data_IF_434791868733
#
_entry.id   IF_434791868733
#
_cell.length_a   1.000
_cell.length_b   1.000
_cell.length_c   1.000
_cell.angle_alpha   90.00
_cell.angle_beta   90.00
_cell.angle_gamma   90.00
#
_symmetry.space_group_name_H-M   'P 1'
#
loop_
_entity.id
_entity.type
_entity.pdbx_description
1 polymer ?
#
# COMPACT_ATOMS: atom_id res chain seq x y z
N UNK A 1 5.62 10.93 -11.10
CA UNK A 1 4.61 9.72 -11.60
C UNK A 1 4.59 9.89 -13.34
N UNK A 2 3.31 10.87 -13.22
CA UNK A 2 2.79 10.87 -14.83
C UNK A 2 4.23 11.43 -15.97
N UNK A 3 5.05 11.82 -15.65
CA UNK A 3 5.76 12.05 -17.03
C UNK A 3 6.37 10.90 -16.91
N UNK A 4 7.00 9.84 -16.09
CA UNK A 4 7.94 8.37 -15.94
C UNK A 4 6.48 7.54 -17.20
N UNK A 5 5.44 7.85 -16.51
CA UNK A 5 4.40 7.01 -17.47
C UNK A 5 4.44 7.34 -19.19
N UNK A 6 4.25 8.36 -19.09
CA UNK A 6 4.30 9.09 -20.30
C UNK A 6 5.85 8.51 -21.40
N UNK A 7 6.41 7.87 -20.32
CA UNK A 7 7.89 7.85 -21.39
C UNK A 7 8.09 6.41 -21.42
N UNK A 8 9.40 5.85 -21.57
CA UNK A 8 9.91 4.35 -21.86
C UNK A 8 10.12 3.67 -20.29
N UNK A 9 9.92 4.32 -19.32
CA UNK A 9 10.26 3.40 -18.33
C UNK A 9 8.76 3.23 -17.19
N UNK A 10 9.44 2.31 -16.49
CA UNK A 10 8.30 1.60 -15.80
C UNK A 10 8.50 2.74 -14.37
N UNK A 11 7.03 2.82 -13.92
CA UNK A 11 7.14 3.38 -12.48
C UNK A 11 7.33 2.33 -11.44
N UNK A 12 8.16 2.77 -10.44
CA UNK A 12 8.19 1.82 -9.56
C UNK A 12 7.87 2.84 -8.08
N UNK A 13 7.17 3.02 -7.44
CA UNK A 13 6.47 3.41 -6.09
C UNK A 13 7.13 2.63 -4.88
N UNK A 14 7.73 3.20 -4.39
CA UNK A 14 8.98 2.65 -3.07
C UNK A 14 8.64 3.64 -1.78
N UNK A 15 8.47 3.00 -0.61
CA UNK A 15 8.27 3.49 0.60
C UNK A 15 7.59 2.35 1.87
N UNK A 16 7.87 3.14 2.79
CA UNK A 16 7.32 2.14 3.81
C UNK A 16 5.62 1.51 3.56
N UNK A 17 5.46 0.53 4.61
CA UNK A 17 4.31 0.16 4.87
C UNK A 17 3.29 1.13 5.10
N UNK A 18 1.88 1.45 4.21
CA UNK A 18 1.10 1.96 4.39
C UNK A 18 1.08 3.53 4.26
N UNK A 19 1.78 3.94 3.33
CA UNK A 19 2.37 4.89 2.60
C UNK A 19 1.58 5.02 1.65
N UNK A 20 0.21 4.15 1.75
CA UNK A 20 -0.75 4.17 0.19
C UNK A 20 -0.32 4.73 -1.11
N UNK A 21 1.09 3.43 -1.60
CA UNK A 21 1.83 3.40 -2.83
C UNK A 21 0.87 2.68 -3.48
N UNK A 22 0.18 1.61 -2.86
CA UNK A 22 -1.28 0.83 -3.63
C UNK A 22 -2.32 1.54 -4.43
N UNK A 23 -2.77 2.47 -3.38
CA UNK A 23 -3.91 3.92 -3.93
C UNK A 23 -3.58 5.17 -4.72
N UNK A 24 -2.13 5.03 -4.70
CA UNK A 24 -1.68 6.04 -5.64
C UNK A 24 -1.10 5.34 -7.31
N UNK A 25 -0.90 3.97 -7.22
CA UNK A 25 -0.97 3.38 -8.70
C UNK A 25 -2.07 3.15 -9.19
N UNK A 26 -3.37 2.96 -8.20
CA UNK A 26 -4.83 2.38 -8.96
C UNK A 26 -4.95 4.06 -9.02
N UNK A 27 -5.24 5.09 -8.51
CA UNK A 27 -5.41 6.65 -9.05
C UNK A 27 -4.96 6.84 -10.72
N UNK A 28 -3.33 6.86 -10.36
CA UNK A 28 -3.09 6.52 -11.20
C UNK A 28 -2.96 6.13 -12.53
N UNK A 29 -3.41 4.34 -12.57
CA UNK A 29 -3.95 3.67 -13.59
C UNK A 29 -5.37 3.93 -13.84
N UNK A 30 -6.13 4.37 -13.28
CA UNK A 30 -7.50 4.65 -13.08
C UNK A 30 -7.98 5.98 -14.44
N UNK A 31 -6.90 7.11 -13.82
CA UNK A 31 -6.91 8.65 -14.03
C UNK A 31 -6.06 8.40 -15.80
N UNK A 32 -5.51 7.67 -16.12
CA UNK A 32 -4.08 7.64 -17.67
C UNK A 32 -5.16 6.40 -18.03
N UNK A 33 -5.50 5.53 -17.98
CA UNK A 33 -6.23 4.49 -18.26
C UNK A 33 -7.78 4.23 -18.63
N UNK A 34 -8.03 4.28 -17.66
CA UNK A 34 -9.69 4.36 -17.09
C UNK A 34 -10.15 3.16 -16.48
N UNK A 35 -9.05 2.44 -16.09
CA UNK A 35 -9.36 1.06 -15.53
C UNK A 35 -7.92 1.26 -14.49
N UNK A 36 -8.22 0.42 -13.10
CA UNK A 36 -7.42 0.39 -12.39
C UNK A 36 -7.10 -1.39 -11.87
N UNK A 37 -8.16 -2.03 -12.46
CA UNK A 37 -7.85 -3.69 -12.44
C UNK A 37 -7.11 -4.46 -12.96
N UNK A 38 -6.24 -4.61 -13.58
CA UNK A 38 -5.32 -5.32 -13.89
C UNK A 38 -3.99 -5.26 -13.47
N UNK A 39 -4.22 -5.56 -12.56
CA UNK A 39 -3.23 -5.74 -11.65
C UNK A 39 -2.85 -7.26 -10.89
N UNK A 40 -1.30 -7.57 -10.41
CA UNK A 40 -0.72 -8.72 -10.22
C UNK A 40 0.05 -8.63 -8.55
N UNK A 41 -0.97 -9.27 -7.81
CA UNK A 41 -0.33 -9.00 -6.27
C UNK A 41 1.11 -9.92 -6.22
N UNK A 42 2.68 -9.14 -5.60
CA UNK A 42 3.61 -9.96 -5.63
C UNK A 42 3.67 -10.85 -4.36
N UNK A 43 3.82 -12.22 -4.46
CA UNK A 43 4.13 -12.84 -3.40
C UNK A 43 5.18 -14.11 -3.48
N UNK A 44 5.78 -14.85 -2.82
CA UNK A 44 6.27 -15.92 -2.87
C UNK A 44 6.39 -16.92 -3.92
N UNK A 45 5.05 -17.10 -3.83
CA UNK A 45 4.60 -18.48 -4.48
C UNK A 45 3.61 -17.61 -6.22
N UNK A 46 4.26 -16.41 -6.38
CA UNK A 46 3.96 -15.84 -7.75
C UNK A 46 4.44 -16.31 -9.03
N UNK A 47 4.09 -17.07 -9.73
CA UNK A 47 4.66 -17.90 -10.71
C UNK A 47 4.53 -16.60 -12.41
N UNK A 48 5.26 -17.00 -13.10
CA UNK A 48 5.49 -16.68 -14.56
C UNK A 48 3.73 -16.38 -15.46
N UNK A 49 2.99 -17.40 -14.85
CA UNK A 49 1.68 -17.46 -15.52
C UNK A 49 0.85 -16.97 -15.03
N UNK A 50 0.64 -16.16 -13.85
CA UNK A 50 0.28 -15.36 -13.19
C UNK A 50 0.47 -13.66 -13.85
N UNK A 51 1.46 -13.36 -14.29
CA UNK A 51 1.78 -12.21 -14.79
C UNK A 51 2.07 -12.16 -16.36
N UNK A 52 2.00 -12.85 -17.12
CA UNK A 52 2.06 -13.03 -18.59
C UNK A 52 0.58 -13.27 -19.21
N UNK A 53 0.83 -14.90 -19.07
CA UNK A 53 -0.39 -15.71 -19.35
C UNK A 53 -0.49 -16.96 -19.17
N UNK A 54 -1.30 -17.86 -19.01
CA UNK A 54 -1.36 -18.96 -18.49
C UNK A 54 -2.26 -19.91 -19.90
N UNK A 55 -2.54 -21.55 -20.12
CA UNK A 55 -3.65 -22.18 -20.99
C UNK A 55 -4.83 -22.58 -19.84
N UNK A 56 -5.90 -22.37 -21.05
CA UNK A 56 -7.17 -23.11 -20.87
C UNK A 56 -7.01 -24.74 -20.93
N UNK A 57 -6.05 -25.36 -20.28
CA UNK A 57 -5.97 -27.14 -20.81
C UNK A 57 -6.82 -27.77 -21.10
N UNK A 58 -8.16 -27.56 -21.02
CA UNK A 58 -8.99 -28.34 -21.77
C UNK A 58 -9.24 -27.83 -23.16
N UNK A 59 -9.00 -27.04 -23.46
CA UNK A 59 -8.97 -25.96 -24.83
C UNK A 59 -7.69 -26.79 -25.48
N UNK A 60 -6.45 -26.51 -24.76
CA UNK A 60 -4.85 -26.85 -25.40
C UNK A 60 -5.20 -28.22 -25.63
N UNK A 61 -5.85 -29.47 -24.94
CA UNK A 61 -5.92 -30.42 -25.22
C UNK A 61 -6.75 -31.19 -26.45
N UNK A 62 -7.88 -30.12 -26.82
CA UNK A 62 -8.63 -30.27 -27.56
C UNK A 62 -8.67 -29.52 -29.65
N UNK A 63 -7.71 -28.77 -29.30
CA UNK A 63 -7.53 -27.68 -30.41
C UNK A 63 -6.18 -28.06 -30.25
N UNK A 64 -5.16 -27.95 -29.47
CA UNK A 64 -3.77 -27.70 -29.57
C UNK A 64 -3.66 -26.55 -29.29
N UNK A 65 -2.04 -26.05 -29.26
CA UNK A 65 -1.67 -24.48 -28.89
C UNK A 65 -2.52 -23.34 -29.94
N UNK A 66 -3.76 -22.29 -29.27
CA UNK A 66 -4.10 -21.59 -29.90
C UNK A 66 -4.60 -20.31 -29.25
N UNK A 67 -4.82 -19.41 -30.03
CA UNK A 67 -5.02 -18.18 -29.48
C UNK A 67 -6.21 -18.01 -28.56
N UNK A 68 -7.25 -18.60 -28.59
CA UNK A 68 -8.60 -18.86 -27.84
C UNK A 68 -8.37 -20.03 -26.42
N UNK A 69 -7.46 -20.47 -27.02
CA UNK A 69 -6.84 -21.77 -25.56
C UNK A 69 -6.17 -20.63 -24.73
N UNK A 70 -5.55 -19.59 -24.96
CA UNK A 70 -4.69 -18.88 -24.18
C UNK A 70 -5.45 -17.96 -23.29
N UNK A 71 -5.41 -17.74 -21.89
CA UNK A 71 -5.68 -16.96 -20.93
C UNK A 71 -4.80 -15.67 -20.66
N UNK A 72 -4.91 -14.91 -21.21
CA UNK A 72 -3.96 -13.78 -20.95
C UNK A 72 -4.25 -12.96 -18.91
N UNK A 73 -2.97 -13.49 -18.67
CA UNK A 73 -2.95 -12.59 -17.48
C UNK A 73 -2.27 -10.80 -17.55
N UNK A 74 -2.42 -10.05 -16.77
CA UNK A 74 -2.30 -8.63 -16.70
C UNK A 74 -1.23 -8.07 -17.39
N UNK A 75 -0.02 -8.48 -17.55
CA UNK A 75 1.14 -8.17 -18.53
C UNK A 75 0.27 -8.38 -19.78
N UNK A 76 0.12 -9.69 -20.48
CA UNK A 76 -0.26 -9.77 -21.65
C UNK A 76 -1.34 -8.39 -21.94
N UNK A 77 -2.58 -8.90 -21.42
CA UNK A 77 -3.54 -7.64 -21.30
C UNK A 77 -2.80 -5.88 -21.29
N UNK A 78 -2.67 -5.84 -20.04
CA UNK A 78 -1.92 -4.85 -20.46
C UNK A 78 -1.28 -3.90 -21.60
N UNK A 79 -0.72 -5.14 -22.71
CA UNK A 79 0.22 -4.87 -24.06
C UNK A 79 -0.51 -4.69 -25.32
N UNK A 80 -1.71 -5.91 -25.00
CA UNK A 80 -2.77 -5.89 -26.30
C UNK A 80 -3.61 -4.68 -26.29
N UNK A 81 -3.79 -4.02 -25.02
CA UNK A 81 -5.08 -2.85 -24.75
C UNK A 81 -4.47 -1.17 -24.60
N UNK A 82 -2.76 -1.56 -24.31
CA UNK A 82 -2.23 -0.36 -24.65
C UNK A 82 -2.47 0.68 -23.47
N UNK A 83 -2.90 -0.50 -21.67
CA UNK A 83 -3.20 0.03 -20.83
C UNK A 83 -2.11 -0.52 -19.54
N UNK A 84 -1.74 -0.10 -18.21
CA UNK A 84 -0.84 0.14 -17.42
C UNK A 84 -1.27 -1.88 -16.75
N UNK A 85 -0.12 -2.35 -16.69
CA UNK A 85 0.11 -3.50 -15.79
C UNK A 85 0.51 -2.69 -14.61
N UNK A 86 0.06 -3.37 -13.54
CA UNK A 86 0.24 -3.04 -11.79
C UNK A 86 0.93 -4.47 -11.48
N UNK A 87 1.91 -3.66 -10.91
CA UNK A 87 2.29 -5.47 -10.23
C UNK A 87 3.05 -4.90 -8.64
N UNK A 88 1.91 -4.98 -8.02
CA UNK A 88 1.85 -4.87 -6.36
C UNK A 88 2.88 -5.54 -5.49
N UNK A 89 3.89 -5.16 -4.94
CA UNK A 89 4.72 -5.77 -3.62
C UNK A 89 5.41 -6.34 -4.98
N UNK A 90 6.12 -6.03 -5.64
CA UNK A 90 7.54 -6.75 -6.50
C UNK A 90 8.63 -7.34 -6.28
N UNK A 91 8.88 -6.98 -5.05
CA UNK A 91 9.85 -7.71 -4.42
C UNK A 91 10.01 -8.64 -3.13
N UNK A 92 8.31 -8.90 -3.47
CA UNK A 92 7.94 -10.36 -2.37
C UNK A 92 7.84 -11.27 -3.58
N UNK A 93 8.13 -11.11 -4.67
CA UNK A 93 8.25 -12.05 -6.04
C UNK A 93 9.71 -12.64 -6.17
N UNK A 94 9.64 -14.41 -6.86
CA UNK A 94 11.07 -14.20 -6.84
C UNK A 94 11.96 -13.71 -7.93
N UNK A 95 13.06 -13.70 -7.80
CA UNK A 95 14.11 -12.86 -9.11
C UNK A 95 13.49 -13.21 -10.35
N UNK A 96 13.71 -14.98 -10.04
CA UNK A 96 13.78 -15.06 -11.98
C UNK A 96 12.32 -14.61 -12.33
N UNK A 97 11.91 -14.47 -11.66
CA UNK A 97 10.20 -13.78 -11.77
C UNK A 97 10.21 -12.59 -12.37
N UNK A 98 10.51 -11.83 -11.69
CA UNK A 98 11.18 -10.01 -11.47
C UNK A 98 11.93 -10.46 -12.70
N UNK A 99 12.93 -10.55 -13.07
CA UNK A 99 13.81 -10.65 -14.23
C UNK A 99 13.14 -10.82 -15.50
N UNK A 100 12.13 -11.94 -15.39
CA UNK A 100 11.09 -12.38 -16.70
C UNK A 100 10.52 -10.88 -17.09
N UNK A 101 10.15 -9.89 -16.64
CA UNK A 101 10.48 -8.44 -16.77
C UNK A 101 10.52 -7.66 -18.09
N UNK A 102 12.28 -7.90 -17.86
CA UNK A 102 13.36 -7.24 -18.48
C UNK A 102 12.78 -7.00 -19.97
N UNK A 103 12.97 -8.27 -20.73
CA UNK A 103 12.23 -8.44 -21.90
C UNK A 103 11.46 -7.26 -22.97
N UNK A 104 10.35 -7.73 -21.95
CA UNK A 104 9.17 -7.05 -22.37
C UNK A 104 8.94 -5.17 -21.83
N UNK A 105 9.77 -4.63 -20.83
CA UNK A 105 10.45 -3.38 -20.70
C UNK A 105 11.24 -2.72 -21.52
N UNK A 106 12.26 -3.72 -22.35
CA UNK A 106 13.16 -3.23 -22.81
C UNK A 106 12.39 -2.99 -24.21
N UNK A 107 12.20 -4.30 -25.11
CA UNK A 107 11.62 -4.29 -26.31
C UNK A 107 10.45 -4.24 -26.27
N UNK A 108 9.40 -3.67 -25.73
CA UNK A 108 7.70 -3.69 -26.00
C UNK A 108 7.52 -5.07 -26.68
N UNK A 109 7.86 -6.17 -26.08
CA UNK A 109 7.64 -7.59 -27.19
C UNK A 109 7.41 -8.76 -25.70
N UNK A 110 6.72 -9.29 -26.30
CA UNK A 110 6.13 -10.35 -25.76
C UNK A 110 6.28 -11.61 -26.69
N UNK A 111 6.92 -13.00 -26.32
CA UNK A 111 6.72 -13.78 -27.10
C UNK A 111 6.39 -15.15 -26.45
N UNK A 112 5.38 -15.84 -27.24
CA UNK A 112 4.45 -16.75 -26.75
C UNK A 112 4.51 -17.76 -27.68
N UNK A 113 5.61 -18.87 -27.48
CA UNK A 113 6.52 -19.90 -28.67
C UNK A 113 5.57 -20.78 -28.86
N UNK A 114 4.74 -20.77 -28.13
CA UNK A 114 3.59 -21.95 -28.24
C UNK A 114 2.45 -21.70 -29.39
N UNK A 115 2.59 -20.42 -29.67
CA UNK A 115 1.78 -19.87 -30.71
C UNK A 115 2.67 -19.59 -32.28
N UNK A 116 3.86 -20.36 -31.80
CA UNK A 116 4.26 -20.07 -33.40
C UNK A 116 4.93 -19.04 -34.52
N UNK A 117 4.19 -18.63 -35.37
CA UNK A 117 3.96 -17.45 -36.28
C UNK A 117 3.52 -16.37 -35.63
N UNK A 118 1.80 -16.71 -35.17
CA UNK A 118 1.51 -15.62 -33.92
C UNK A 118 1.61 -15.64 -32.77
N UNK A 119 2.93 -15.97 -31.92
CA UNK A 119 2.98 -15.90 -30.92
C UNK A 119 3.84 -14.42 -30.89
N UNK A 120 3.99 -13.83 -31.55
CA UNK A 120 4.93 -12.05 -30.83
C UNK A 120 3.61 -11.04 -31.01
N UNK A 121 4.04 -10.78 -29.33
CA UNK A 121 3.00 -9.83 -29.37
C UNK A 121 3.83 -8.06 -29.12
N UNK A 122 3.33 -7.61 -29.80
CA UNK A 122 3.86 -5.84 -29.55
C UNK A 122 3.07 -5.36 -28.35
N UNK A 123 3.63 -4.60 -27.58
CA UNK A 123 2.71 -3.66 -26.90
C UNK A 123 2.26 -2.42 -28.07
N UNK A 124 1.20 -2.27 -27.40
CA UNK A 124 0.09 -1.21 -27.67
C UNK A 124 0.52 0.62 -26.90
N UNK A 125 0.47 0.98 -27.86
CA UNK A 125 0.54 2.94 -27.22
C UNK A 125 -0.01 2.51 -26.10
N UNK A 126 0.77 3.56 -25.33
CA UNK A 126 0.08 3.44 -24.03
C UNK A 126 0.43 2.69 -22.54
N UNK A 127 0.82 1.71 -23.05
CA UNK A 127 1.62 0.09 -22.02
C UNK A 127 2.49 0.82 -21.38
N UNK A 128 2.61 0.30 -20.24
CA UNK A 128 3.51 0.73 -19.50
C UNK A 128 3.12 -0.24 -17.81
N UNK A 129 4.36 -0.48 -17.12
CA UNK A 129 4.13 -0.96 -15.79
C UNK A 129 4.48 -0.02 -14.69
N UNK A 130 3.86 -0.07 -13.49
CA UNK A 130 3.55 0.38 -12.39
C UNK A 130 3.82 -0.70 -11.55
N UNK A 131 5.25 -0.47 -10.59
CA UNK A 131 5.29 -1.48 -9.49
C UNK A 131 5.38 -1.06 -8.29
N UNK A 132 5.10 -1.47 -7.09
CA UNK A 132 4.84 -1.19 -6.21
C UNK A 132 6.48 -1.91 -5.15
N UNK A 133 6.88 -1.15 -4.30
CA UNK A 133 7.65 -2.23 -3.17
C UNK A 133 7.94 -1.46 -2.14
N UNK A 134 8.04 -2.06 -0.50
CA UNK A 134 7.84 -1.72 0.92
C UNK A 134 9.96 -1.95 0.88
N UNK A 135 10.51 -0.92 1.69
CA UNK A 135 11.72 -0.55 1.59
C UNK A 135 11.81 -1.20 3.21
N UNK A 136 10.99 -1.73 4.18
CA UNK A 136 11.60 -2.36 5.39
C UNK A 136 10.99 -3.68 5.68
N UNK A 137 10.17 -4.40 4.45
CA UNK A 137 9.96 -5.31 4.49
C UNK A 137 11.60 -7.13 4.46
N UNK A 138 10.72 -7.63 5.32
CA UNK A 138 12.02 -8.30 6.16
C UNK A 138 12.05 -9.99 5.07
N UNK A 139 12.42 -10.34 4.19
CA UNK A 139 12.25 -11.39 2.87
C UNK A 139 11.74 -11.23 2.00
N UNK A 140 11.99 -10.27 1.64
CA UNK A 140 12.18 -9.55 0.11
C UNK A 140 13.60 -10.28 -0.63
N UNK A 141 13.19 -10.04 -2.13
CA UNK A 141 14.05 -10.29 -2.98
C UNK A 141 14.59 -9.26 -3.64
N UNK A 142 15.63 -8.94 -3.71
CA UNK A 142 16.62 -7.85 -3.96
C UNK A 142 15.90 -7.81 -5.42
N UNK A 143 15.83 -6.59 -6.58
CA UNK A 143 15.80 -6.24 -7.97
C UNK A 143 17.09 -6.56 -7.99
N UNK A 144 17.09 -7.00 -9.40
CA UNK A 144 18.46 -6.73 -10.49
C UNK A 144 18.99 -5.59 -10.77
N UNK A 145 20.19 -5.20 -10.88
CA UNK A 145 20.17 -4.00 -11.71
C UNK A 145 19.91 -4.14 -13.02
N UNK A 146 19.86 -5.27 -13.52
CA UNK A 146 18.95 -4.89 -15.02
C UNK A 146 17.56 -4.16 -14.85
N UNK A 147 16.43 -5.01 -14.22
CA UNK A 147 15.04 -4.61 -13.89
C UNK A 147 15.67 -3.11 -13.62
N UNK A 148 15.84 -2.66 -12.41
CA UNK A 148 16.19 -1.71 -11.69
C UNK A 148 16.48 -0.39 -12.75
N UNK A 149 17.03 -0.67 -13.45
CA UNK A 149 17.48 0.34 -14.91
C UNK A 149 16.00 0.72 -15.42
N UNK A 150 15.11 -0.66 -15.69
CA UNK A 150 13.79 -0.24 -16.51
C UNK A 150 13.09 0.55 -15.91
N UNK A 151 13.04 1.21 -14.44
CA UNK A 151 12.12 1.63 -13.65
C UNK A 151 12.75 3.36 -13.56
N UNK A 152 12.01 4.71 -12.76
CA UNK A 152 11.92 5.43 -12.49
C UNK A 152 11.45 5.07 -11.08
N UNK A 153 12.49 5.57 -10.03
CA UNK A 153 11.99 5.39 -8.90
C UNK A 153 11.17 6.70 -7.84
N UNK A 154 10.15 5.95 -7.41
CA UNK A 154 9.69 7.63 -6.99
C UNK A 154 9.67 7.08 -5.27
N UNK A 155 9.83 7.82 -4.41
CA UNK A 155 9.76 7.65 -3.29
C UNK A 155 8.69 7.73 -2.26
N UNK A 156 7.32 7.53 -1.80
CA UNK A 156 6.00 7.66 -1.19
C UNK A 156 6.56 8.05 0.29
N UNK A 157 6.82 9.17 0.29
CA UNK A 157 6.86 9.41 2.05
C UNK A 157 5.65 9.50 3.04
N UNK A 158 5.62 8.83 4.34
CA UNK A 158 4.60 9.16 5.35
C UNK A 158 4.43 10.70 5.51
N UNK A 159 2.68 11.00 5.77
CA UNK A 159 2.62 12.71 6.10
C UNK A 159 3.12 13.14 6.73
N UNK A 160 3.77 14.39 6.66
CA UNK A 160 4.72 14.92 7.90
C UNK A 160 3.82 16.09 8.36
N UNK A 161 2.62 16.58 8.10
CA UNK A 161 1.90 17.34 8.26
C UNK A 161 0.69 16.54 8.68
N UNK A 162 1.17 16.86 10.35
CA UNK A 162 0.10 16.28 11.39
C UNK A 162 -1.64 17.06 10.93
N UNK A 163 -1.89 17.93 11.14
CA UNK A 163 -3.42 18.63 10.48
C UNK A 163 -3.66 17.96 9.13
N UNK A 164 -2.79 17.48 7.99
CA UNK A 164 -3.36 17.06 6.92
C UNK A 164 -3.25 15.49 7.40
N UNK A 165 -2.51 14.95 8.20
CA UNK A 165 -2.73 13.46 8.74
C UNK A 165 -4.14 13.34 9.44
N UNK A 166 -4.46 14.43 10.55
CA UNK A 166 -6.07 14.27 10.92
C UNK A 166 -6.84 14.45 9.79
N UNK A 167 -7.02 14.88 8.77
CA UNK A 167 -7.79 15.63 7.71
C UNK A 167 -7.77 13.64 7.35
N UNK A 168 -7.01 13.40 7.19
CA UNK A 168 -6.81 12.12 6.03
C UNK A 168 -7.31 10.81 7.18
N UNK A 169 -7.13 10.70 8.44
CA UNK A 169 -7.85 9.83 9.52
C UNK A 169 -9.11 9.76 9.27
N UNK A 170 -9.93 11.13 9.73
CA UNK A 170 -11.13 11.73 9.72
C UNK A 170 -11.66 11.27 8.02
N UNK A 171 -11.46 12.04 6.83
CA UNK A 171 -12.09 11.31 5.83
C UNK A 171 -12.30 9.99 5.94
N UNK A 172 -10.93 9.19 6.12
CA UNK A 172 -11.18 7.59 5.24
C UNK A 172 -11.83 6.72 6.62
N UNK A 173 -11.92 7.45 7.32
CA UNK A 173 -12.90 6.77 8.83
C UNK A 173 -14.40 7.19 8.42
N UNK A 174 -14.75 8.04 8.21
CA UNK A 174 -16.14 8.71 7.46
C UNK A 174 -16.50 7.68 6.64
N UNK A 175 -15.69 7.34 5.30
CA UNK A 175 -15.57 6.55 4.11
C UNK A 175 -16.16 5.19 4.15
N UNK A 176 -15.15 4.58 5.40
CA UNK A 176 -15.36 3.84 5.97
C UNK A 176 -17.10 3.25 6.67
N UNK A 177 -16.85 4.11 7.99
CA UNK A 177 -18.03 3.86 8.04
C UNK A 177 -19.39 4.64 7.75
N UNK A 178 -19.31 5.03 6.34
CA UNK A 178 -20.55 4.98 5.54
C UNK A 178 -20.85 4.04 5.01
N UNK A 179 -19.92 2.90 4.21
CA UNK A 179 -19.61 1.51 3.54
C UNK A 179 -20.15 0.74 4.74
N UNK A 180 -19.77 0.64 6.29
CA UNK A 180 -20.27 -0.11 7.59
C UNK A 180 -21.94 0.27 7.69
N UNK A 181 -22.49 1.39 7.49
CA UNK A 181 -23.48 1.73 7.83
C UNK A 181 -23.79 2.15 9.27
N UNK A 182 -22.17 2.69 9.63
CA UNK A 182 -22.24 2.92 11.47
C UNK A 182 -22.54 5.08 10.99
N UNK A 183 -23.76 5.35 11.91
CA UNK A 183 -23.86 6.80 11.89
C UNK A 183 -23.63 7.01 13.25
N UNK A 184 -22.33 7.42 13.01
CA UNK A 184 -21.09 7.85 14.38
C UNK A 184 -20.75 9.27 14.17
N UNK A 185 -20.87 10.30 15.09
CA UNK A 185 -20.35 11.52 15.05
C UNK A 185 -18.88 11.37 15.17
N UNK A 186 -18.25 12.45 14.63
CA UNK A 186 -16.53 12.33 14.90
C UNK A 186 -16.25 13.24 15.38
N UNK A 187 -15.01 12.55 16.51
CA UNK A 187 -14.74 13.01 17.72
C UNK A 187 -13.50 13.67 16.92
N UNK A 188 -13.44 14.84 16.81
CA UNK A 188 -12.22 15.88 16.35
C UNK A 188 -10.86 15.83 17.23
N UNK A 189 -11.10 15.87 18.49
CA UNK A 189 -10.14 15.38 19.43
C UNK A 189 -9.79 14.24 19.30
N UNK A 190 -10.07 13.02 19.37
CA UNK A 190 -9.60 11.65 19.20
C UNK A 190 -8.99 11.49 18.08
N UNK A 191 -9.08 11.98 16.82
CA UNK A 191 -8.59 11.88 15.75
C UNK A 191 -7.37 13.15 15.88
N UNK A 192 -7.26 14.13 16.26
CA UNK A 192 -5.94 14.71 16.36
C UNK A 192 -5.01 13.68 17.63
N UNK A 193 -5.82 13.45 18.36
CA UNK A 193 -4.40 12.56 19.51
C UNK A 193 -4.10 11.38 18.92
N UNK A 194 -4.41 10.92 17.78
CA UNK A 194 -3.84 9.72 17.37
C UNK A 194 -3.07 10.45 16.24
N UNK A 195 -3.47 11.18 15.22
CA UNK A 195 -2.69 11.76 14.68
C UNK A 195 -1.28 12.11 15.20
N UNK A 196 -1.06 13.19 16.33
CA UNK A 196 0.06 13.42 16.86
C UNK A 196 0.67 12.20 17.75
N UNK A 197 0.31 11.30 17.91
CA UNK A 197 0.75 9.90 18.48
C UNK A 197 1.14 9.68 17.54
N UNK A 198 0.81 9.47 16.45
CA UNK A 198 1.54 8.42 15.07
C UNK A 198 2.62 8.88 15.08
N UNK A 199 2.70 10.94 14.72
CA UNK A 199 3.40 11.40 14.12
C UNK A 199 4.62 11.45 14.85
N UNK A 200 4.58 11.65 16.41
CA UNK A 200 5.27 11.61 17.42
C UNK A 200 6.47 10.45 17.33
N UNK A 201 5.58 9.57 17.50
CA UNK A 201 6.27 7.92 17.82
C UNK A 201 7.10 7.50 16.38
N UNK A 202 6.78 7.81 15.26
CA UNK A 202 7.28 7.64 13.75
C UNK A 202 8.61 8.73 13.60
N UNK A 203 8.76 9.72 14.37
CA UNK A 203 9.51 10.85 14.35
C UNK A 203 10.73 10.41 15.41
N UNK A 204 10.15 9.53 16.50
CA UNK A 204 10.72 9.60 17.80
C UNK A 204 11.20 11.05 18.10
N UNK A 205 10.08 11.50 18.44
CA UNK A 205 10.43 13.29 19.55
C UNK A 205 9.20 13.89 19.41
N UNK A 206 8.79 13.87 20.70
CA UNK A 206 8.03 14.82 20.90
C UNK A 206 7.39 16.09 20.62
N UNK A 207 6.69 17.31 20.11
CA UNK A 207 6.35 18.24 19.86
C UNK A 207 7.20 19.42 20.99
N UNK A 208 7.40 19.16 21.56
CA UNK A 208 7.79 19.42 22.69
C UNK A 208 9.45 19.24 22.91
N UNK A 209 10.20 18.48 21.86
CA UNK A 209 11.72 18.20 21.48
C UNK A 209 11.99 17.07 22.29
N UNK A 210 11.26 16.11 23.26
CA UNK A 210 12.17 15.39 23.84
C UNK A 210 11.81 14.06 23.02
N UNK A 211 13.17 13.84 23.46
CA UNK A 211 13.79 12.18 22.56
C UNK A 211 12.67 11.22 22.89
N UNK A 212 12.17 9.90 21.91
CA UNK A 212 11.35 9.03 22.11
C UNK A 212 11.89 7.90 21.83
N UNK A 213 12.00 6.71 22.54
CA UNK A 213 12.61 5.42 21.44
C UNK A 213 10.75 5.15 20.71
N UNK A 214 11.54 4.82 19.43
CA UNK A 214 10.57 4.68 18.22
C UNK A 214 10.18 3.04 18.29
N UNK A 215 8.89 2.54 18.12
CA UNK A 215 8.73 1.28 18.00
C UNK A 215 9.21 0.32 16.76
N UNK A 216 9.15 -0.88 16.75
CA UNK A 216 9.51 -1.21 15.79
C UNK A 216 8.71 -1.62 14.74
N UNK A 217 7.39 -1.41 15.03
CA UNK A 217 6.00 -1.35 14.67
C UNK A 217 5.99 -0.12 13.78
N UNK A 218 5.48 -0.49 12.44
CA UNK A 218 5.76 1.07 11.20
C UNK A 218 4.35 1.83 11.57
N UNK A 219 4.21 2.83 12.67
CA UNK A 219 3.42 3.84 12.36
C UNK A 219 2.86 4.57 11.17
N UNK A 220 1.90 3.65 10.62
CA UNK A 220 1.48 4.38 9.32
C UNK A 220 0.05 4.83 9.43
N UNK A 221 0.02 6.29 8.75
CA UNK A 221 -1.25 6.94 8.68
C UNK A 221 -2.38 5.57 8.20
N UNK A 222 -2.70 4.40 7.39
CA UNK A 222 -3.22 3.57 7.58
C UNK A 222 -3.68 2.84 8.93
N UNK A 223 -2.79 2.48 9.89
CA UNK A 223 -2.94 1.81 10.95
C UNK A 223 -3.48 2.74 11.69
N UNK A 224 -3.60 4.17 11.96
CA UNK A 224 -4.08 5.24 12.49
C UNK A 224 -5.58 5.51 12.18
N UNK A 225 -6.12 4.90 10.64
CA UNK A 225 -7.65 5.09 10.25
C UNK A 225 -8.12 4.26 10.79
N UNK A 226 -7.92 3.01 10.78
CA UNK A 226 -7.92 1.52 11.34
C UNK A 226 -8.61 1.79 12.49
N UNK A 227 -7.64 2.16 13.79
CA UNK A 227 -7.58 2.56 14.75
C UNK A 227 -8.56 3.58 15.55
N UNK A 228 -9.18 4.39 14.26
CA UNK A 228 -9.94 5.52 14.56
C UNK A 228 -11.45 4.66 14.25
N UNK A 229 -11.34 4.17 13.20
CA UNK A 229 -12.78 3.44 13.13
C UNK A 229 -13.26 2.33 13.47
N UNK A 230 -11.94 1.72 14.22
CA UNK A 230 -12.63 0.67 15.36
C UNK A 230 -13.00 0.98 16.69
N UNK A 231 -12.51 2.00 16.84
CA UNK A 231 -12.83 2.95 17.57
C UNK A 231 -14.28 3.35 17.93
N UNK A 232 -14.82 4.35 16.76
CA UNK A 232 -15.69 4.50 16.66
C UNK A 232 -17.09 3.43 16.33
N UNK A 233 -16.92 2.44 15.70
CA UNK A 233 -17.47 0.81 15.75
C UNK A 233 -17.88 0.68 17.07
N UNK A 234 -16.54 0.60 17.75
CA UNK A 234 -17.06 0.01 19.10
C UNK A 234 -17.91 1.17 19.76
N UNK A 235 -18.22 2.31 19.64
CA UNK A 235 -17.99 3.38 20.51
C UNK A 235 -20.31 3.53 20.28
N UNK A 236 -20.63 2.65 18.57
CA UNK A 236 -21.37 2.66 17.70
C UNK A 236 -22.42 1.69 18.46
N UNK A 237 -21.49 0.13 17.97
CA UNK A 237 -22.07 -1.18 18.49
C UNK A 237 -22.04 -1.32 20.18
N UNK A 238 -21.62 -0.88 21.00
CA UNK A 238 -21.01 -1.28 22.34
C UNK A 238 -21.62 -0.17 23.32
N UNK A 239 -20.99 1.00 22.88
CA UNK A 239 -21.47 2.28 23.78
C UNK A 239 -22.57 2.83 23.55
N UNK A 240 -22.47 4.40 24.26
CA UNK A 240 -23.28 5.57 24.21
C UNK A 240 -23.21 6.40 22.63
N UNK A 241 -22.96 5.79 22.12
CA UNK A 241 -22.25 6.96 20.32
C UNK A 241 -21.23 8.01 21.44
N UNK A 242 -20.50 8.02 22.02
CA UNK A 242 -19.37 8.72 22.41
C UNK A 242 -17.95 7.78 22.13
N UNK A 243 -16.87 8.39 21.56
CA UNK A 243 -15.47 8.03 22.05
C UNK A 243 -15.09 7.93 23.21
N UNK A 244 -15.08 6.17 23.51
CA UNK A 244 -14.03 6.66 24.68
C UNK A 244 -12.36 6.50 24.45
N UNK A 245 -11.96 6.84 25.14
CA UNK A 245 -10.39 6.90 25.05
C UNK A 245 -9.31 5.87 25.55
N UNK A 246 -10.10 5.23 26.41
CA UNK A 246 -9.78 3.76 26.81
C UNK A 246 -9.44 2.65 25.83
N UNK A 247 -10.45 2.57 25.35
CA UNK A 247 -11.23 1.98 23.74
C UNK A 247 -10.17 2.99 22.75
N UNK A 248 -9.52 3.49 22.45
CA UNK A 248 -8.53 4.65 21.38
C UNK A 248 -7.30 3.44 22.03
N UNK A 249 -7.36 4.02 23.08
CA UNK A 249 -5.92 3.32 23.45
C UNK A 249 -5.30 1.70 23.59
N UNK A 250 -6.57 1.10 23.81
CA UNK A 250 -6.50 -0.64 23.68
C UNK A 250 -6.62 -0.61 22.11
N UNK A 251 -7.22 -0.13 20.96
CA UNK A 251 -7.15 -0.34 19.60
C UNK A 251 -5.81 0.04 19.05
N UNK A 252 -5.13 0.91 19.53
CA UNK A 252 -3.83 1.23 19.39
C UNK A 252 -3.26 0.00 20.14
N UNK A 253 -3.04 0.23 21.17
CA UNK A 253 -1.96 -1.02 21.72
C UNK A 253 -2.32 -2.57 20.96
N UNK A 254 -3.76 -2.82 20.38
CA UNK A 254 -3.77 -4.02 19.13
C UNK A 254 -2.66 -3.71 18.15
N UNK A 255 -2.63 -2.39 17.44
CA UNK A 255 -2.30 -1.57 15.86
C UNK A 255 -0.94 -1.59 16.63
N UNK A 256 -0.06 -1.54 17.48
CA UNK A 256 1.30 -1.64 17.75
C UNK A 256 1.89 -2.39 18.13
N UNK A 257 1.37 -3.03 19.30
CA UNK A 257 1.79 -4.20 19.95
C UNK A 257 1.78 -5.59 19.19
N UNK A 258 1.84 -6.26 17.93
CA UNK A 258 1.19 -7.04 16.90
C UNK A 258 2.02 -8.33 17.77
N UNK A 259 3.39 -8.30 17.89
CA UNK A 259 4.79 -9.16 18.28
C UNK A 259 5.42 -8.54 18.87
N UNK A 260 5.91 -7.80 19.58
CA UNK A 260 6.91 -7.40 19.90
C UNK A 260 6.52 -6.61 21.46
N UNK A 261 6.85 -7.34 22.46
CA UNK A 261 6.85 -6.88 23.86
C UNK A 261 7.41 -5.28 24.24
N UNK A 262 8.63 -5.24 23.63
CA UNK A 262 9.06 -4.06 23.48
C UNK A 262 8.74 -2.99 23.24
N UNK A 263 7.73 -3.10 22.24
CA UNK A 263 6.83 -1.63 21.98
C UNK A 263 5.39 -1.26 22.82
N UNK A 264 5.36 -1.97 23.44
CA UNK A 264 4.30 -2.25 24.54
C UNK A 264 4.90 -1.32 25.64
N UNK A 265 6.43 -1.41 25.94
CA UNK A 265 7.31 -0.42 27.29
C UNK A 265 7.39 0.83 26.78
N UNK A 266 7.63 1.18 25.23
CA UNK A 266 7.75 2.08 24.51
C UNK A 266 6.43 2.83 24.41
N UNK A 267 5.73 2.24 23.88
CA UNK A 267 4.28 3.34 24.32
C UNK A 267 3.69 4.01 25.44
N UNK A 268 3.89 2.83 26.55
CA UNK A 268 3.98 2.75 27.74
C UNK A 268 4.62 4.23 28.26
N UNK A 269 6.16 4.81 28.00
CA UNK A 269 7.21 5.38 28.16
C UNK A 269 6.56 6.61 27.22
N UNK A 270 6.09 6.78 26.51
CA UNK A 270 5.06 7.53 25.46
C UNK A 270 4.33 8.71 25.80
N UNK A 271 3.51 7.41 26.31
CA UNK A 271 2.51 8.05 26.99
C UNK A 271 2.40 9.17 28.36
N UNK A 272 3.25 8.34 29.16
CA UNK A 272 3.91 8.82 30.76
C UNK A 272 5.05 10.77 30.42
N UNK A 273 5.44 10.37 28.85
CA UNK A 273 6.16 11.52 28.43
C UNK A 273 4.91 12.46 28.34
N UNK A 274 4.28 12.23 27.08
CA UNK A 274 3.42 12.91 26.36
C UNK A 274 2.11 13.65 27.29
N UNK A 275 1.61 13.05 28.37
CA UNK A 275 0.53 13.43 28.99
C UNK A 275 1.31 13.89 30.21
N UNK A 276 2.35 13.86 30.44
CA UNK A 276 2.79 15.12 31.64
C UNK A 276 3.64 16.44 30.89
N UNK A 277 4.02 16.61 29.22
CA UNK A 277 4.33 17.88 28.72
C UNK A 277 2.64 18.38 28.52
N UNK A 278 2.06 17.62 27.46
CA UNK A 278 0.60 18.47 26.76
C UNK A 278 -0.39 18.41 27.87
N UNK A 279 -0.52 18.02 29.06
CA UNK A 279 -1.54 18.19 30.16
C UNK A 279 -0.97 19.69 30.71
N UNK A 280 0.23 19.82 30.44
CA UNK A 280 0.59 21.11 31.52
C UNK A 280 0.12 22.17 30.29
N UNK A 281 0.52 21.92 28.87
CA UNK A 281 0.48 22.63 27.60
C UNK A 281 -0.96 23.43 27.25
N UNK A 282 -1.33 22.01 27.01
CA UNK A 282 -2.71 21.95 26.10
C UNK A 282 -3.99 22.00 27.14
N UNK A 283 -3.84 21.12 28.02
CA UNK A 283 -4.74 20.56 28.61
C UNK A 283 -5.97 19.90 28.02
N UNK A 284 -6.84 19.85 27.84
CA UNK A 284 -8.88 18.65 27.20
C UNK A 284 -8.34 17.20 27.29
N UNK A 285 -8.17 16.95 25.83
CA UNK A 285 -8.10 15.20 25.81
C UNK A 285 -6.72 15.15 26.68
N UNK A 286 -5.67 15.53 26.76
CA UNK A 286 -4.52 14.63 27.09
C UNK A 286 -4.78 14.30 28.78
N UNK A 287 -5.44 15.51 29.53
CA UNK A 287 -6.02 15.15 31.22
C UNK A 287 -7.06 14.26 31.23
N UNK A 288 -7.52 13.44 30.39
CA UNK A 288 -8.56 12.60 30.50
C UNK A 288 -8.26 11.28 30.48
#
# INVERSE_FOLDING_TARGET
CIITLAGNRGLMLVGEPGTAKTMLSELLSAACCGISTNTVQGTAGTTEDMIKYSWNYAMLLSKGPCREALVPAPLLIGMEQGIFARFEEITRTPAEIQDSLISVMSDQILNIPELENEGLVFAKQGFNIIGTANTRDKGVNEMSGALKRRFNFETVEPVRDVRLEKEIIIREAQDLAKTGHIDQPIDTDAAELLAVTYHELREGVTSEGTKLEKPNAVMSTAEAVSVFYQTMSSAYYYGDGKTDLKELTQNLLGAVCKENKDDLEKLKSYFRIAVKEKSASEGGIWTE
#
